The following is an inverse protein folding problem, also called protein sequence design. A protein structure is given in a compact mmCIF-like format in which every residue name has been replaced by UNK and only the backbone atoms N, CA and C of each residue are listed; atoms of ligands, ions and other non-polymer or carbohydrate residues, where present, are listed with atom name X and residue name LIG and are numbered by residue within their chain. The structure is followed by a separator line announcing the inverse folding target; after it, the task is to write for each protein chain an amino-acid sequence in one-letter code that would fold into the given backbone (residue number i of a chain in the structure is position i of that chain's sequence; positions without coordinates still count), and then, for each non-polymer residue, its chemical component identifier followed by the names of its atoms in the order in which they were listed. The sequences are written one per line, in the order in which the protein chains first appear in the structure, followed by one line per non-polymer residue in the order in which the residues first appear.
data_IF_948771831840
#
_entry.id   IF_948771831840
#
_cell.length_a   1.000
_cell.length_b   1.000
_cell.length_c   1.000
_cell.angle_alpha   90.00
_cell.angle_beta   90.00
_cell.angle_gamma   90.00
#
_symmetry.space_group_name_H-M   'P 1'
#
loop_
_entity.id
_entity.type
_entity.pdbx_description
1 polymer ?
#
# COMPACT_ATOMS: atom_id res chain seq x y z
N UNK A 1 26.61 -13.36 -72.21
CA UNK A 1 25.69 -14.52 -72.63
C UNK A 1 25.16 -15.11 -71.50
N UNK A 2 24.17 -14.53 -70.86
CA UNK A 2 23.02 -15.24 -70.67
C UNK A 2 23.14 -16.24 -69.77
N UNK A 3 22.37 -16.35 -68.64
CA UNK A 3 20.96 -15.92 -68.32
C UNK A 3 20.37 -17.09 -67.78
N UNK A 4 19.79 -16.83 -66.36
CA UNK A 4 18.96 -18.06 -65.68
C UNK A 4 18.90 -17.39 -64.38
N UNK A 5 17.56 -17.11 -64.56
CA UNK A 5 16.30 -16.66 -63.04
C UNK A 5 16.15 -17.94 -62.93
N UNK A 6 15.54 -18.31 -61.58
CA UNK A 6 14.84 -19.15 -61.06
C UNK A 6 14.51 -18.79 -59.43
N UNK A 7 13.00 -18.53 -59.74
CA UNK A 7 12.05 -17.82 -58.67
C UNK A 7 12.13 -19.14 -57.95
N UNK A 8 11.87 -19.60 -56.50
CA UNK A 8 11.10 -20.25 -55.81
C UNK A 8 10.96 -19.59 -54.82
N UNK A 9 9.43 -19.92 -54.97
CA UNK A 9 8.01 -18.82 -53.57
C UNK A 9 7.90 -20.38 -53.08
N UNK A 10 7.94 -20.04 -51.79
CA UNK A 10 7.59 -21.34 -50.85
C UNK A 10 6.01 -21.07 -50.29
N UNK A 11 5.27 -21.97 -50.89
CA UNK A 11 3.40 -21.89 -50.15
C UNK A 11 3.02 -21.44 -49.01
N UNK A 12 2.09 -20.80 -49.04
CA UNK A 12 1.41 -20.30 -47.81
C UNK A 12 1.03 -21.76 -47.12
N UNK A 13 1.49 -22.02 -46.00
CA UNK A 13 0.97 -22.79 -44.96
C UNK A 13 -0.24 -22.18 -43.84
N UNK A 14 -1.52 -22.14 -43.91
CA UNK A 14 -2.59 -21.62 -43.26
C UNK A 14 -2.34 -22.40 -42.06
N UNK A 15 -2.08 -21.13 -40.64
CA UNK A 15 -2.22 -21.78 -39.28
C UNK A 15 -3.83 -21.38 -38.94
N UNK A 16 -4.92 -22.54 -39.61
CA UNK A 16 -6.15 -22.30 -38.42
C UNK A 16 -5.84 -22.71 -36.95
N UNK A 17 -6.31 -22.19 -36.41
CA UNK A 17 -6.73 -22.39 -34.63
C UNK A 17 -6.11 -21.76 -33.52
N UNK A 18 -6.55 -20.39 -33.89
CA UNK A 18 -6.17 -19.75 -32.45
C UNK A 18 -7.41 -19.60 -31.91
N UNK A 19 -7.52 -20.24 -30.69
CA UNK A 19 -8.86 -19.84 -29.40
C UNK A 19 -9.18 -18.70 -29.69
N UNK A 20 -10.59 -18.50 -29.84
CA UNK A 20 -10.99 -16.98 -29.47
C UNK A 20 -10.62 -16.80 -28.11
N UNK A 21 -10.11 -15.76 -27.85
CA UNK A 21 -9.90 -15.24 -26.73
C UNK A 21 -11.59 -14.52 -25.93
N UNK A 22 -11.95 -14.67 -24.78
CA UNK A 22 -12.83 -14.32 -24.68
C UNK A 22 -12.55 -12.11 -24.71
N UNK A 23 -13.89 -11.63 -25.07
CA UNK A 23 -13.62 -10.61 -25.38
C UNK A 23 -13.23 -9.71 -23.87
N UNK A 24 -12.24 -9.17 -24.30
CA UNK A 24 -11.53 -8.10 -22.65
C UNK A 24 -12.78 -7.34 -22.12
N UNK A 25 -13.20 -7.50 -20.86
CA UNK A 25 -14.48 -6.56 -20.45
C UNK A 25 -13.74 -5.27 -20.76
N UNK A 26 -14.97 -4.72 -21.59
CA UNK A 26 -14.53 -3.24 -21.87
C UNK A 26 -13.65 -2.14 -20.40
N UNK A 27 -12.86 -1.62 -20.70
CA UNK A 27 -12.08 -0.89 -19.82
C UNK A 27 -12.70 -0.08 -18.49
N UNK A 28 -13.87 0.26 -18.78
CA UNK A 28 -15.03 1.07 -18.35
C UNK A 28 -15.32 -0.09 -16.97
N UNK A 29 -15.78 -1.33 -17.72
CA UNK A 29 -16.10 -2.13 -16.48
C UNK A 29 -15.57 -2.86 -15.27
N UNK A 30 -14.07 -2.55 -15.97
CA UNK A 30 -13.17 -3.30 -14.72
C UNK A 30 -12.94 -1.89 -13.76
N UNK A 31 -12.74 -0.98 -14.32
CA UNK A 31 -12.66 0.00 -13.42
C UNK A 31 -13.75 0.23 -12.54
N UNK A 32 -15.25 0.19 -12.96
CA UNK A 32 -16.36 0.05 -12.03
C UNK A 32 -16.53 -0.66 -11.05
N UNK A 33 -15.89 -2.00 -11.21
CA UNK A 33 -16.00 -3.70 -10.81
C UNK A 33 -14.80 -2.75 -9.51
N UNK A 34 -13.93 -2.61 -10.10
CA UNK A 34 -12.61 -2.24 -9.05
C UNK A 34 -13.11 -1.26 -8.06
N UNK A 35 -14.14 0.02 -8.08
CA UNK A 35 -14.36 0.67 -7.21
C UNK A 35 -15.50 0.68 -6.53
N UNK A 36 -16.53 -1.22 -6.96
CA UNK A 36 -17.33 -1.56 -6.09
C UNK A 36 -16.98 -2.46 -5.04
N UNK A 37 -15.71 -2.97 -5.32
CA UNK A 37 -14.71 -3.84 -4.77
C UNK A 37 -14.68 -2.88 -3.41
N UNK A 38 -14.09 -1.54 -3.60
CA UNK A 38 -13.40 -0.72 -2.65
C UNK A 38 -14.57 -0.55 -1.08
N UNK A 39 -14.94 -1.26 -0.08
CA UNK A 39 -15.79 -1.71 0.81
C UNK A 39 -15.84 -0.11 1.80
N UNK A 40 -15.02 0.71 1.38
CA UNK A 40 -15.40 2.40 2.22
C UNK A 40 -15.96 3.03 0.98
N UNK A 41 -16.46 2.88 -0.06
CA UNK A 41 -16.90 3.23 -1.42
C UNK A 41 -18.39 2.81 -1.25
N UNK A 42 -18.50 1.38 -0.90
CA UNK A 42 -20.08 1.02 -1.12
C UNK A 42 -21.51 2.17 -0.55
N UNK A 43 -21.41 3.06 0.26
CA UNK A 43 -22.43 3.95 0.53
C UNK A 43 -22.79 5.56 -0.80
N UNK A 44 -21.66 5.05 -1.80
CA UNK A 44 -21.28 5.66 -3.09
C UNK A 44 -22.47 5.58 -3.79
N UNK A 45 -22.96 6.75 -4.31
CA UNK A 45 -24.26 6.32 -5.57
C UNK A 45 -23.53 5.49 -7.20
N UNK A 46 -24.23 4.35 -7.63
CA UNK A 46 -23.79 4.22 -8.80
C UNK A 46 -23.35 5.19 -9.69
N UNK A 47 -24.56 6.30 -9.88
CA UNK A 47 -24.45 7.54 -10.59
C UNK A 47 -22.48 7.96 -10.79
N UNK A 48 -22.17 8.27 -9.37
CA UNK A 48 -21.01 8.56 -8.87
C UNK A 48 -19.82 7.96 -9.47
N UNK A 49 -19.73 6.51 -8.69
CA UNK A 49 -19.36 5.72 -9.52
C UNK A 49 -19.28 5.15 -10.88
N UNK A 50 -19.59 5.13 -11.17
CA UNK A 50 -20.05 5.11 -13.11
C UNK A 50 -19.72 6.75 -13.90
N UNK A 51 -19.41 8.10 -13.09
CA UNK A 51 -18.75 9.14 -13.34
C UNK A 51 -17.48 8.57 -13.38
N UNK A 52 -17.11 8.60 -11.82
CA UNK A 52 -15.37 7.85 -11.66
C UNK A 52 -15.14 7.02 -12.87
N UNK A 53 -15.32 6.15 -12.90
CA UNK A 53 -15.41 4.70 -14.07
C UNK A 53 -14.92 5.30 -15.26
N UNK A 54 -15.88 6.29 -15.92
CA UNK A 54 -15.56 6.06 -17.00
C UNK A 54 -14.72 7.03 -17.28
N UNK A 55 -14.13 7.60 -16.50
CA UNK A 55 -12.73 8.53 -16.50
C UNK A 55 -11.45 7.91 -16.08
N UNK A 56 -11.85 6.70 -15.17
CA UNK A 56 -10.87 5.71 -14.67
C UNK A 56 -9.63 5.04 -15.45
N UNK A 57 -8.54 4.92 -15.19
CA UNK A 57 -7.18 4.06 -15.91
C UNK A 57 -6.92 3.11 -15.03
N UNK A 58 -6.90 1.75 -15.45
CA UNK A 58 -6.42 0.53 -14.42
C UNK A 58 -5.02 0.71 -14.84
N UNK A 59 -3.99 0.53 -14.06
CA UNK A 59 -2.26 0.19 -14.76
C UNK A 59 -2.03 -0.59 -13.70
N UNK A 60 -1.32 -1.62 -13.77
CA UNK A 60 -0.22 -2.43 -13.50
C UNK A 60 1.33 -1.55 -13.15
N UNK A 61 2.05 -1.45 -12.43
CA UNK A 61 2.70 -1.00 -12.25
C UNK A 61 4.01 -1.28 -11.56
N UNK A 62 5.40 -1.70 -12.19
CA UNK A 62 6.39 -2.90 -11.34
C UNK A 62 6.94 -2.24 -10.21
N UNK A 63 7.49 -3.29 -9.72
CA UNK A 63 8.66 -2.62 -8.45
C UNK A 63 9.59 -2.12 -8.43
N UNK A 64 10.01 -1.00 -7.88
CA UNK A 64 10.90 0.24 -8.26
C UNK A 64 10.45 1.02 -9.16
N UNK A 65 9.19 1.27 -9.41
CA UNK A 65 8.91 2.50 -10.34
C UNK A 65 8.68 3.66 -9.63
N UNK A 66 8.96 4.68 -10.07
CA UNK A 66 8.77 5.89 -9.46
C UNK A 66 7.10 6.40 -9.42
N UNK A 67 6.28 6.68 -9.07
CA UNK A 67 4.77 6.90 -8.90
C UNK A 67 4.19 8.02 -8.67
N UNK A 68 5.19 8.98 -7.98
CA UNK A 68 4.74 10.35 -7.60
C UNK A 68 6.44 10.92 -6.75
N UNK A 69 6.24 11.94 -7.21
CA UNK A 69 8.06 13.14 -6.53
C UNK A 69 7.58 13.80 -5.76
N UNK A 70 8.19 14.17 -5.04
CA UNK A 70 7.60 15.58 -4.06
C UNK A 70 7.74 16.75 -4.82
N UNK A 71 7.04 17.22 -4.36
CA UNK A 71 6.80 19.15 -5.01
C UNK A 71 6.26 19.26 -6.08
N UNK A 72 5.73 17.54 -6.66
CA UNK A 72 4.63 17.91 -7.94
C UNK A 72 3.48 17.78 -7.39
N UNK A 73 2.59 18.48 -8.00
CA UNK A 73 0.78 18.88 -7.75
C UNK A 73 0.15 17.21 -8.56
N UNK A 74 -0.49 16.80 -7.98
CA UNK A 74 -1.68 15.55 -8.00
C UNK A 74 -1.91 15.93 -9.14
N UNK A 75 -1.89 15.30 -10.18
CA UNK A 75 -2.85 14.97 -11.46
C UNK A 75 -3.82 13.27 -11.52
N UNK A 76 -3.46 13.02 -10.41
CA UNK A 76 -4.64 11.69 -10.40
C UNK A 76 -4.90 11.27 -8.94
N UNK A 77 -5.67 10.93 -8.39
CA UNK A 77 -6.26 9.94 -7.27
C UNK A 77 -5.84 8.75 -7.80
N UNK A 78 -5.24 8.01 -7.02
CA UNK A 78 -5.04 6.65 -7.12
C UNK A 78 -5.15 6.03 -5.91
N UNK A 79 -5.73 4.93 -6.11
CA UNK A 79 -6.45 3.55 -5.44
C UNK A 79 -5.52 2.50 -5.88
N UNK A 80 -4.64 2.32 -4.89
CA UNK A 80 -3.89 1.16 -4.50
C UNK A 80 -4.78 -0.16 -4.46
N UNK A 81 -5.42 -1.11 -5.16
CA UNK A 81 -6.14 -1.80 -5.66
C UNK A 81 -5.24 -3.53 -4.97
N UNK A 82 -3.70 -3.82 -5.22
CA UNK A 82 -3.11 -4.51 -4.80
C UNK A 82 -1.79 -4.42 -5.43
N UNK A 83 -0.77 -5.34 -4.30
CA UNK A 83 0.91 -4.62 -4.25
C UNK A 83 0.97 -3.88 -3.30
N UNK A 84 2.05 -3.31 -2.90
CA UNK A 84 2.22 -1.82 -1.87
C UNK A 84 3.20 -1.07 -2.28
N UNK A 85 3.22 0.33 -1.93
CA UNK A 85 3.90 1.19 -2.36
C UNK A 85 4.53 1.95 -0.80
N UNK A 86 5.62 2.31 -0.96
CA UNK A 86 6.62 3.26 -0.18
C UNK A 86 6.60 4.23 -0.30
N UNK A 87 5.75 5.76 0.90
CA UNK A 87 5.67 6.85 1.03
C UNK A 87 7.06 7.04 1.64
N UNK A 88 7.88 7.94 0.72
CA UNK A 88 9.15 8.35 1.23
C UNK A 88 9.54 9.81 1.49
N UNK A 89 10.06 10.35 2.71
CA UNK A 89 10.87 11.60 2.94
C UNK A 89 11.47 11.49 2.55
N UNK A 90 12.01 13.05 1.37
CA UNK A 90 13.30 13.12 0.98
C UNK A 90 13.63 14.29 1.09
N UNK A 91 15.14 14.22 1.22
CA UNK A 91 16.09 15.64 1.89
C UNK A 91 17.35 15.56 1.65
N UNK A 92 17.87 16.19 1.20
CA UNK A 92 19.22 16.15 0.42
C UNK A 92 19.82 14.68 0.11
N UNK A 93 19.47 14.24 -1.32
CA UNK A 93 19.23 12.72 -1.29
C UNK A 93 19.15 11.24 -0.23
N UNK A 94 18.83 11.43 0.55
CA UNK A 94 18.46 10.77 1.94
C UNK A 94 17.06 10.68 1.75
N UNK A 95 16.56 8.96 1.72
CA UNK A 95 15.44 8.85 1.88
C UNK A 95 15.23 8.18 2.52
N UNK A 96 13.45 8.10 3.17
CA UNK A 96 13.09 7.57 4.73
C UNK A 96 11.86 6.77 4.35
N UNK A 97 12.06 6.00 4.45
CA UNK A 97 10.49 5.37 5.00
C UNK A 97 9.34 6.52 5.75
N UNK A 98 8.91 6.55 5.41
CA UNK A 98 7.48 7.35 6.15
C UNK A 98 6.46 6.41 6.55
N UNK A 99 5.97 5.87 5.15
CA UNK A 99 4.47 4.53 5.83
C UNK A 99 5.14 3.45 4.52
N UNK A 100 4.70 2.28 4.51
CA UNK A 100 4.43 1.52 3.49
C UNK A 100 2.97 1.28 3.48
N UNK A 101 2.30 1.33 2.08
CA UNK A 101 0.87 2.18 1.90
C UNK A 101 0.57 0.31 1.21
N UNK A 102 -0.82 -0.44 1.87
CA UNK A 102 -0.99 -1.56 1.68
C UNK A 102 -2.67 -1.56 0.94
N UNK A 103 -2.92 -2.33 0.20
CA UNK A 103 -4.73 -2.24 0.05
C UNK A 103 -5.65 -2.48 0.90
N UNK A 104 -6.54 -2.23 0.97
CA UNK A 104 -7.17 -1.22 0.04
C UNK A 104 -7.10 0.40 0.50
N UNK A 105 -6.05 1.04 -0.37
CA UNK A 105 -6.27 2.50 0.35
C UNK A 105 -6.08 3.71 -1.03
N UNK A 106 -6.55 4.72 -0.74
CA UNK A 106 -6.35 5.79 -1.61
C UNK A 106 -4.69 6.83 -1.29
N UNK A 107 -3.79 6.96 -2.32
CA UNK A 107 -2.19 7.34 -2.30
C UNK A 107 -2.42 8.41 -2.18
N UNK A 108 -2.01 9.31 -0.58
CA UNK A 108 -1.96 10.49 -0.48
C UNK A 108 -3.26 11.37 -0.92
N UNK A 109 -4.61 11.11 -0.03
CA UNK A 109 -5.53 11.95 -0.58
C UNK A 109 -5.66 13.33 -0.12
N UNK A 110 -4.74 13.44 0.56
CA UNK A 110 -4.62 14.94 1.67
C UNK A 110 -4.10 15.66 0.32
N UNK A 111 -2.64 15.06 -0.36
CA UNK A 111 -3.01 16.30 -1.70
C UNK A 111 -3.82 16.43 -2.68
N UNK A 112 -4.10 15.25 -3.34
CA UNK A 112 -5.31 15.14 -4.31
C UNK A 112 -6.40 16.52 -3.73
N UNK A 113 -6.68 15.97 -2.73
CA UNK A 113 -8.33 16.80 -2.05
C UNK A 113 -7.83 18.44 -1.88
N UNK A 114 -6.72 18.96 -1.44
CA UNK A 114 -5.88 19.94 -1.44
C UNK A 114 -5.61 20.85 -2.58
N UNK A 115 -5.36 19.83 -3.44
CA UNK A 115 -4.48 20.55 -5.06
C UNK A 115 -2.98 21.02 -4.12
N UNK A 116 -2.20 20.84 -3.39
CA UNK A 116 -1.07 21.04 -2.98
C UNK A 116 -0.12 19.94 -3.41
N UNK A 117 1.10 20.53 -3.35
CA UNK A 117 2.20 19.45 -3.74
C UNK A 117 2.49 18.31 -3.00
N UNK A 118 2.86 17.25 -3.41
CA UNK A 118 3.20 16.35 -2.66
C UNK A 118 4.11 16.27 -1.29
N UNK A 119 4.60 15.63 -0.34
CA UNK A 119 5.25 16.14 0.59
C UNK A 119 6.37 14.90 1.12
N UNK A 120 5.74 14.03 -0.10
CA UNK A 120 6.67 12.49 -0.05
C UNK A 120 6.81 12.20 -1.50
N UNK A 121 7.59 11.24 -1.95
CA UNK A 121 7.81 10.55 -2.80
C UNK A 121 7.46 9.26 -2.85
N UNK A 122 6.58 8.81 -3.55
CA UNK A 122 5.67 7.31 -3.91
C UNK A 122 6.53 6.90 -4.63
N UNK A 123 6.92 5.54 -4.43
CA UNK A 123 7.77 4.50 -4.94
C UNK A 123 6.97 3.09 -5.04
N UNK A 124 6.50 2.22 -5.74
CA UNK A 124 6.49 0.91 -5.71
C UNK A 124 6.94 0.11 -5.30
N UNK A 125 6.73 -0.87 -4.24
CA UNK A 125 7.51 -1.43 -3.59
C UNK A 125 7.57 -3.06 -3.69
N UNK A 126 6.22 -3.55 -4.43
CA UNK A 126 5.72 -5.15 -4.55
C UNK A 126 5.04 -4.01 -6.17
N UNK A 127 4.97 -5.41 -6.92
CA UNK A 127 4.08 -5.17 -8.57
C UNK A 127 2.83 -4.33 -7.73
N UNK A 128 2.12 -3.01 -8.51
CA UNK A 128 0.83 -2.40 -7.69
C UNK A 128 -0.11 -2.51 -8.82
N UNK A 129 -0.98 -3.04 -8.47
CA UNK A 129 -2.74 -2.32 -9.28
C UNK A 129 -2.96 -1.39 -8.77
N UNK A 130 -3.04 -0.51 -9.95
CA UNK A 130 -3.64 0.87 -9.51
C UNK A 130 -5.38 1.25 -10.04
N UNK A 131 -6.29 1.86 -9.69
CA UNK A 131 -6.80 2.39 -9.78
C UNK A 131 -6.61 4.15 -10.24
N UNK A 132 -6.71 4.89 -11.14
CA UNK A 132 -6.77 6.18 -11.57
C UNK A 132 -7.20 7.23 -11.88
N UNK A 133 -7.57 8.09 -11.43
CA UNK A 133 -8.82 8.90 -11.71
C UNK A 133 -7.87 10.51 -11.75
N UNK A 134 -8.70 11.25 -12.76
CA UNK A 134 -8.12 12.64 -12.89
C UNK A 134 -8.88 12.79 -11.94
N UNK A 135 -7.17 13.97 -10.86
CA UNK A 135 -7.30 14.54 -9.74
C UNK A 135 -8.66 15.90 -9.60
N UNK A 136 -8.92 15.98 -10.57
CA UNK A 136 -10.08 17.37 -10.99
C UNK A 136 -11.32 16.56 -10.81
N UNK A 137 -11.56 15.67 -11.55
CA UNK A 137 -12.97 14.95 -12.01
C UNK A 137 -13.22 14.39 -10.54
N UNK A 138 -12.08 13.89 -9.68
CA UNK A 138 -12.21 12.97 -8.64
C UNK A 138 -12.92 14.20 -7.48
N UNK A 139 -12.42 15.41 -7.22
CA UNK A 139 -12.53 16.44 -6.57
C UNK A 139 -13.84 17.03 -6.69
N UNK A 140 -14.30 17.31 -8.36
CA UNK A 140 -15.58 17.38 -8.58
C UNK A 140 -16.48 16.43 -8.08
N UNK A 141 -16.39 15.44 -8.60
CA UNK A 141 -17.20 13.85 -7.19
C UNK A 141 -17.35 14.13 -5.95
N UNK A 142 -16.20 14.25 -5.25
CA UNK A 142 -16.22 14.74 -3.69
C UNK A 142 -17.29 15.76 -3.54
N UNK A 143 -16.79 16.53 -4.50
CA UNK A 143 -18.03 18.58 -3.91
C UNK A 143 -19.49 17.74 -4.44
N UNK A 144 -19.68 16.83 -5.04
CA UNK A 144 -20.74 16.69 -5.38
C UNK A 144 -21.74 15.54 -4.72
N UNK A 145 -21.15 14.93 -3.95
CA UNK A 145 -21.92 13.69 -4.03
C UNK A 145 -21.10 13.33 -2.13
N UNK A 146 -22.36 13.75 -1.19
CA UNK A 146 -21.76 13.56 0.27
C UNK A 146 -21.71 12.18 0.32
N UNK A 147 -21.95 11.56 -0.15
CA UNK A 147 -21.45 9.91 0.13
C UNK A 147 -20.17 9.91 0.24
N UNK A 148 -19.73 10.40 -1.08
CA UNK A 148 -18.47 10.21 -1.19
C UNK A 148 -17.61 11.16 -0.91
N UNK A 149 -17.88 12.12 -0.03
CA UNK A 149 -17.02 13.34 0.90
C UNK A 149 -17.10 12.21 1.99
N UNK A 150 -17.99 12.36 2.66
CA UNK A 150 -18.22 11.68 4.20
C UNK A 150 -17.16 10.09 3.73
N UNK A 151 -16.98 9.09 2.47
CA UNK A 151 -15.82 8.18 2.12
C UNK A 151 -14.38 8.36 2.58
N UNK A 152 -13.99 9.65 1.41
CA UNK A 152 -13.01 10.22 1.27
C UNK A 152 -12.84 10.89 3.27
N UNK A 153 -13.35 11.41 3.70
CA UNK A 153 -13.41 12.17 5.26
C UNK A 153 -12.93 11.17 5.89
N UNK A 154 -13.64 9.69 5.82
CA UNK A 154 -13.61 8.65 6.45
C UNK A 154 -12.20 7.97 6.47
N UNK A 155 -11.18 7.58 5.05
CA UNK A 155 -10.00 7.59 4.35
C UNK A 155 -9.29 8.28 5.32
N UNK A 156 -9.13 9.80 4.95
CA UNK A 156 -8.21 10.78 5.58
C UNK A 156 -8.20 10.89 7.12
N UNK A 157 -9.24 10.56 8.16
CA UNK A 157 -9.46 10.41 9.55
C UNK A 157 -8.63 9.02 9.64
N UNK A 158 -8.42 7.80 8.95
CA UNK A 158 -8.03 6.54 9.56
C UNK A 158 -6.27 6.91 9.14
N UNK A 159 -6.30 7.45 8.23
CA UNK A 159 -4.63 7.58 7.61
C UNK A 159 -3.95 9.04 8.58
N UNK A 160 -5.08 10.07 8.97
CA UNK A 160 -4.11 10.56 10.22
C UNK A 160 -4.23 9.93 11.42
N UNK A 161 -5.04 9.13 12.17
CA UNK A 161 -4.91 8.37 12.92
C UNK A 161 -3.61 7.44 12.79
N UNK A 162 -3.34 6.82 11.76
CA UNK A 162 -2.29 5.78 11.45
C UNK A 162 -0.87 6.92 11.85
N UNK A 163 -0.81 7.95 11.48
CA UNK A 163 0.51 9.25 11.30
C UNK A 163 0.14 9.48 12.99
N UNK A 164 -0.84 9.46 13.73
CA UNK A 164 -0.26 9.77 15.43
C UNK A 164 0.00 8.39 16.22
N UNK A 165 -0.38 7.32 15.58
CA UNK A 165 0.17 6.25 16.49
C UNK A 165 1.51 5.82 15.70
N UNK A 166 1.93 6.30 14.58
CA UNK A 166 3.31 6.32 14.12
C UNK A 166 4.23 7.41 15.32
N UNK A 167 3.58 8.15 15.63
CA UNK A 167 4.64 9.68 15.69
C UNK A 167 4.48 9.03 17.45
N UNK A 168 2.77 8.83 18.06
CA UNK A 168 3.63 8.10 19.56
C UNK A 168 4.44 7.02 19.99
N UNK A 169 4.52 5.79 18.92
CA UNK A 169 5.28 5.06 18.76
C UNK A 169 6.77 5.60 18.84
N UNK A 170 7.14 6.20 18.16
CA UNK A 170 8.71 6.84 17.86
C UNK A 170 9.12 8.50 19.49
N UNK A 171 7.69 8.41 19.79
CA UNK A 171 8.12 9.65 21.24
C UNK A 171 8.08 8.75 22.02
N UNK A 172 7.41 7.91 22.33
CA UNK A 172 6.92 7.13 23.78
C UNK A 172 7.74 6.18 23.85
N UNK A 173 8.54 5.40 23.34
CA UNK A 173 9.42 3.90 23.19
C UNK A 173 10.74 4.10 22.96
N UNK A 174 11.41 3.56 23.39
CA UNK A 174 12.87 3.45 23.40
C UNK A 174 12.92 2.44 22.01
N UNK A 175 13.83 2.63 21.35
CA UNK A 175 14.48 1.67 20.19
C UNK A 175 14.20 0.25 20.22
N UNK A 176 14.54 -0.18 21.62
CA UNK A 176 13.93 -1.43 22.09
C UNK A 176 12.76 -2.26 22.34
N UNK A 177 11.73 -1.11 22.78
CA UNK A 177 10.68 -1.25 23.19
C UNK A 177 9.43 -1.11 21.94
N UNK A 178 10.25 -0.11 20.75
CA UNK A 178 9.49 -0.41 19.22
C UNK A 178 10.11 -1.70 18.91
N UNK A 179 11.09 -2.16 18.74
CA UNK A 179 11.44 -3.65 17.82
C UNK A 179 10.61 -4.57 18.46
N UNK A 180 10.46 -4.58 20.11
CA UNK A 180 9.74 -5.43 21.11
C UNK A 180 8.35 -5.80 20.28
N UNK A 181 7.60 -4.34 20.77
CA UNK A 181 6.33 -4.38 20.37
C UNK A 181 6.23 -4.81 18.99
N UNK A 182 6.78 -4.38 18.12
CA UNK A 182 6.54 -4.94 16.79
C UNK A 182 7.45 -5.97 16.28
N UNK A 183 7.80 -7.25 17.23
CA UNK A 183 7.92 -8.46 17.05
C UNK A 183 6.78 -8.83 17.77
N UNK A 184 6.60 -8.68 18.80
CA UNK A 184 5.32 -9.43 19.36
C UNK A 184 3.98 -9.02 18.87
N UNK A 185 3.65 -8.04 17.73
CA UNK A 185 2.45 -7.61 16.89
C UNK A 185 2.78 -9.02 16.24
N UNK A 186 3.49 -9.40 15.70
CA UNK A 186 3.54 -10.50 14.26
C UNK A 186 2.88 -11.72 15.19
N UNK A 187 3.12 -11.77 16.40
CA UNK A 187 2.66 -12.97 16.96
C UNK A 187 1.16 -13.83 17.17
N UNK A 188 1.03 -14.33 16.80
CA UNK A 188 -0.82 -14.36 16.53
C UNK A 188 -1.01 -14.99 18.73
N UNK A 189 -2.21 -15.36 18.38
CA UNK A 189 -3.00 -15.73 19.92
C UNK A 189 -2.18 -16.82 20.71
N UNK A 190 -0.90 -17.76 19.94
CA UNK A 190 -0.54 -18.68 20.34
C UNK A 190 0.20 -18.11 22.13
N UNK A 191 0.50 -18.61 23.01
CA UNK A 191 1.54 -18.33 24.00
C UNK A 191 2.74 -19.33 24.14
N UNK A 192 2.86 -19.96 23.46
CA UNK A 192 3.99 -21.62 23.30
C UNK A 192 5.23 -20.60 22.29
N UNK A 193 5.75 -21.63 22.41
CA UNK A 193 7.11 -21.70 21.22
C UNK A 193 6.35 -21.49 19.52
N UNK A 194 7.41 -20.13 19.07
CA UNK A 194 6.06 -19.71 18.10
C UNK A 194 7.51 -18.96 16.88
N UNK A 195 7.58 -19.49 15.82
CA UNK A 195 8.41 -18.99 14.94
C UNK A 195 7.67 -18.28 13.73
N UNK A 196 8.02 -17.11 13.50
CA UNK A 196 7.49 -16.06 12.88
C UNK A 196 8.24 -15.37 11.71
N UNK A 197 7.92 -14.97 10.23
CA UNK A 197 8.79 -14.87 9.42
C UNK A 197 8.55 -13.21 9.07
N UNK A 198 9.38 -12.32 9.19
CA UNK A 198 9.40 -11.00 9.42
C UNK A 198 8.26 -10.91 7.50
N UNK A 199 7.51 -9.91 7.79
CA UNK A 199 7.10 -9.86 6.47
C UNK A 199 7.59 -9.01 5.11
N UNK A 200 8.29 -7.77 5.65
CA UNK A 200 9.18 -7.17 4.53
C UNK A 200 10.94 -7.56 5.25
N UNK A 201 11.27 -6.60 3.92
CA UNK A 201 12.93 -6.55 4.68
C UNK A 201 13.54 -5.56 5.85
N UNK A 202 14.04 -6.18 6.39
CA UNK A 202 14.76 -5.72 7.69
C UNK A 202 15.17 -4.32 7.56
N UNK A 203 15.73 -3.87 6.65
CA UNK A 203 15.74 -2.17 6.49
C UNK A 203 14.77 -1.53 6.65
N UNK A 204 13.29 -1.57 5.99
CA UNK A 204 11.99 -1.46 5.60
C UNK A 204 11.48 -1.20 6.95
N UNK A 205 11.31 -2.40 7.77
CA UNK A 205 11.23 -2.52 9.06
C UNK A 205 12.14 -0.94 9.97
N UNK A 206 13.49 -1.11 10.12
CA UNK A 206 14.12 -0.62 10.61
C UNK A 206 13.45 1.04 10.56
N UNK A 207 13.24 1.56 8.86
CA UNK A 207 12.81 2.67 9.11
C UNK A 207 11.80 3.11 9.42
N UNK A 208 10.51 2.08 8.96
CA UNK A 208 9.51 2.27 10.09
C UNK A 208 9.40 2.38 11.19
N UNK A 209 10.40 1.72 11.85
CA UNK A 209 10.74 2.04 13.62
C UNK A 209 11.90 3.37 14.41
N UNK A 210 11.84 4.42 12.79
CA UNK A 210 12.20 5.40 12.83
C UNK A 210 13.72 5.00 13.33
N UNK A 211 14.34 4.31 13.01
CA UNK A 211 15.88 4.22 13.14
C UNK A 211 16.74 3.57 11.96
N UNK A 212 17.99 3.26 11.82
CA UNK A 212 19.36 2.83 11.12
C UNK A 212 18.99 1.62 10.86
N UNK A 213 19.29 1.06 10.31
CA UNK A 213 19.68 -0.31 9.76
C UNK A 213 20.45 -1.09 10.97
N UNK A 214 21.89 0.05 11.11
CA UNK A 214 22.63 -0.90 11.59
C UNK A 214 21.97 -0.77 13.47
N UNK A 215 21.29 0.47 13.83
CA UNK A 215 20.67 0.40 15.14
C UNK A 215 19.59 -1.01 15.56
N UNK A 216 18.93 -1.18 13.97
CA UNK A 216 17.83 -1.80 13.92
C UNK A 216 18.38 -3.57 14.29
N UNK A 217 19.56 -3.87 13.66
CA UNK A 217 20.47 -4.71 13.72
C UNK A 217 21.00 -5.10 14.89
N UNK A 218 21.27 -4.43 15.64
CA UNK A 218 21.89 -4.48 17.14
C UNK A 218 20.74 -4.71 18.44
N UNK A 219 20.08 -3.48 17.99
CA UNK A 219 18.15 -4.00 18.57
C UNK A 219 17.75 -5.18 18.43
N UNK A 220 17.91 -5.95 17.39
CA UNK A 220 17.69 -7.28 16.68
C UNK A 220 18.42 -7.82 17.52
N UNK A 221 19.22 -7.72 17.79
CA UNK A 221 20.35 -9.61 18.10
C UNK A 221 20.31 -9.38 19.58
N UNK A 222 20.07 -7.93 20.22
CA UNK A 222 19.62 -8.02 21.61
C UNK A 222 18.27 -8.03 22.26
N UNK A 223 17.50 -8.69 21.52
CA UNK A 223 16.05 -9.19 21.77
C UNK A 223 16.49 -10.76 22.35
N UNK A 224 17.31 -11.50 21.94
CA UNK A 224 17.71 -12.57 22.43
C UNK A 224 17.62 -12.97 23.81
N UNK A 225 18.03 -11.55 24.40
CA UNK A 225 17.77 -11.71 26.02
C UNK A 225 16.48 -12.04 26.39
N UNK A 226 15.58 -11.86 25.98
CA UNK A 226 14.21 -11.89 26.17
C UNK A 226 13.79 -12.88 25.35
N UNK A 227 14.00 -13.80 25.12
CA UNK A 227 14.11 -14.96 24.54
C UNK A 227 13.84 -15.17 22.67
N UNK A 228 13.95 -14.16 22.39
CA UNK A 228 13.67 -13.62 20.87
C UNK A 228 14.62 -13.92 20.25
N UNK A 229 15.00 -15.13 19.26
CA UNK A 229 16.24 -15.11 18.00
C UNK A 229 15.62 -15.13 16.95
N UNK A 230 16.65 -14.47 16.27
CA UNK A 230 16.48 -14.08 14.68
C UNK A 230 17.25 -15.35 14.01
N UNK A 231 16.71 -15.33 12.52
CA UNK A 231 17.83 -16.24 12.04
C UNK A 231 17.15 -16.18 10.45
N UNK A 232 18.27 -15.03 9.40
CA UNK A 232 17.45 -14.95 8.56
C UNK A 232 16.50 -13.94 8.75
N UNK A 233 15.39 -14.34 8.03
CA UNK A 233 14.33 -13.58 8.18
C UNK A 233 12.78 -14.03 9.17
N UNK A 234 13.70 -14.95 9.88
CA UNK A 234 12.32 -15.66 10.92
C UNK A 234 12.77 -15.52 12.08
N UNK A 235 12.13 -15.41 13.08
CA UNK A 235 12.14 -14.52 14.41
C UNK A 235 11.57 -15.88 15.29
N UNK A 236 12.40 -16.39 16.22
CA UNK A 236 11.97 -18.00 16.94
C UNK A 236 11.74 -16.95 18.38
N UNK A 237 10.39 -17.71 18.83
CA UNK A 237 10.09 -17.00 20.13
C UNK A 237 10.04 -18.14 20.97
N UNK A 238 10.66 -18.11 21.83
CA UNK A 238 11.19 -19.02 23.06
C UNK A 238 9.82 -19.64 23.82
N UNK A 239 9.15 -18.12 24.39
CA UNK A 239 7.76 -18.14 25.23
C UNK A 239 7.16 -17.00 24.47
N UNK A 240 5.70 -16.69 24.02
CA UNK A 240 5.25 -15.54 23.48
C UNK A 240 4.61 -15.09 24.41
N UNK A 241 4.10 -15.61 25.72
CA UNK A 241 3.51 -15.04 26.77
C UNK A 241 4.57 -14.22 27.95
N UNK A 242 5.78 -14.52 27.79
CA UNK A 242 7.34 -14.06 28.35
C UNK A 242 7.30 -12.76 27.40
N UNK A 243 7.42 -12.85 26.46
CA UNK A 243 7.67 -11.79 24.97
C UNK A 243 6.47 -10.80 25.40
N UNK A 244 5.38 -10.86 25.12
CA UNK A 244 4.08 -9.88 25.59
C UNK A 244 4.20 -9.69 27.38
N UNK A 245 4.75 -9.95 27.86
CA UNK A 245 4.93 -9.10 29.49
C UNK A 245 5.71 -8.67 29.11
N UNK A 246 7.23 -8.77 28.70
CA UNK A 246 8.54 -8.01 28.58
C UNK A 246 7.58 -6.71 27.51
N UNK A 247 6.94 -6.74 26.14
CA UNK A 247 6.63 -6.00 25.19
C UNK A 247 4.95 -6.03 25.45
N UNK A 248 4.42 -5.19 26.64
CA UNK A 248 2.80 -5.20 25.92
C UNK A 248 2.54 -4.47 25.20
N UNK A 249 1.27 -5.05 23.84
CA UNK A 249 0.74 -3.80 22.86
C UNK A 249 0.14 -2.98 23.57
N UNK A 250 0.19 -1.56 23.26
CA UNK A 250 -0.70 -0.85 23.49
C UNK A 250 -1.60 -0.40 22.23
N UNK A 251 -2.89 -0.66 22.67
CA UNK A 251 -3.97 -0.47 21.61
C UNK A 251 -3.86 0.68 20.69
N UNK A 252 -3.49 1.73 21.61
CA UNK A 252 -4.08 3.05 21.29
C UNK A 252 -2.23 3.45 20.45
N UNK A 253 -1.62 2.30 20.64
CA UNK A 253 0.16 2.73 19.57
C UNK A 253 -0.36 1.22 18.14
N UNK A 254 -0.27 -0.11 18.72
CA UNK A 254 -0.07 -0.75 18.14
C UNK A 254 -0.99 -1.72 17.17
N UNK A 255 -2.79 -1.15 17.93
CA UNK A 255 -3.93 -1.41 17.14
C UNK A 255 -3.71 -1.20 15.21
N UNK A 256 -4.79 -2.18 15.11
CA UNK A 256 -5.17 -1.65 13.56
C UNK A 256 -6.20 -0.02 13.54
N UNK A 257 -5.35 -0.03 11.91
CA UNK A 257 -6.20 1.26 11.60
C UNK A 257 -6.85 1.41 10.62
N UNK A 258 -8.16 0.46 10.47
CA UNK A 258 -9.08 0.01 9.19
C UNK A 258 -9.21 1.39 8.82
N UNK A 259 -9.50 1.93 7.46
CA UNK A 259 -10.35 2.66 6.62
C UNK A 259 -11.59 2.00 7.28
N UNK A 260 -12.33 2.88 7.96
CA UNK A 260 -13.62 2.74 8.34
C UNK A 260 -14.89 4.04 7.52
N UNK A 261 -15.74 3.89 6.91
CA UNK A 261 -16.91 4.76 6.16
C UNK A 261 -17.42 5.83 8.27
N UNK A 262 -17.53 6.30 7.74
CA UNK A 262 -18.16 7.69 8.96
C UNK A 262 -19.52 7.21 8.55
N UNK A 263 -20.13 6.67 9.75
CA UNK A 263 -21.70 6.41 9.62
C UNK A 263 -22.18 7.70 10.00
N UNK A 264 -23.34 7.71 8.69
CA UNK A 264 -24.70 8.40 8.52
C UNK A 264 -24.83 8.42 10.26
N UNK A 265 -24.67 9.02 11.28
CA UNK A 265 -25.46 8.84 12.17
C UNK A 265 -27.29 9.07 12.43
N UNK A 266 -27.81 7.84 12.20
CA UNK A 266 -29.17 8.33 11.78
C UNK A 266 -29.94 9.25 12.76
N UNK A 267 -30.31 10.25 13.07
CA UNK A 267 -30.91 11.18 13.70
C UNK A 267 -31.87 10.87 14.43
#
# INVERSE_FOLDING_TARGET
METGSASNRPSSRALTGAAADAPDPRPQSAAREALQSIVWLRQVSDLTLDGLAAQAVMHRVPAGSLLLEQAERPNFAQFLLDGSIELLGVRDRVETLVELVRPVDLVIPAAVISGRPYLMRARVYEEAHLLMVPAQAFREAVSSDHALCSAVLGCLTSQFRRQVRIHKNLKLRSAEERVGCYLVSLLGSSDAEVAVRLPIEKHLIASQLGMTRETFSRTLSSMARFGMKITGEVVHVENAAVARAHFPLDPLIDGPEPIIPLESRQA
#
